data_IF_406037280454
#
_entry.id   IF_406037280454
#
_cell.length_a   1.000
_cell.length_b   1.000
_cell.length_c   1.000
_cell.angle_alpha   90.00
_cell.angle_beta   90.00
_cell.angle_gamma   90.00
#
_symmetry.space_group_name_H-M   'P 1'
#
loop_
_entity.id
_entity.type
_entity.pdbx_description
1 polymer ?
#
# COMPACT_ATOMS: atom_id res chain seq x y z
N UNK A 1 27.76 -12.61 12.61
CA UNK A 1 26.39 -12.43 12.57
C UNK A 1 26.54 -10.42 12.95
N UNK A 2 26.86 -10.55 14.52
CA UNK A 2 26.84 -9.22 15.01
C UNK A 2 27.47 -8.19 14.52
N UNK A 3 28.83 -8.63 14.09
CA UNK A 3 30.03 -8.00 13.82
C UNK A 3 29.52 -7.18 12.16
N UNK A 4 28.93 -8.02 11.41
CA UNK A 4 28.67 -7.51 9.99
C UNK A 4 27.32 -6.58 9.89
N UNK A 5 27.07 -6.49 11.25
CA UNK A 5 25.67 -5.59 11.61
C UNK A 5 25.94 -4.37 11.90
N UNK A 6 27.14 -4.10 12.54
CA UNK A 6 28.33 -3.47 13.34
C UNK A 6 28.72 -2.95 12.29
N UNK A 7 29.29 -3.41 11.40
CA UNK A 7 29.58 -2.59 10.49
C UNK A 7 28.96 -2.25 9.19
N UNK A 8 28.00 -2.74 8.79
CA UNK A 8 26.62 -2.14 8.18
C UNK A 8 26.12 -0.78 8.57
N UNK A 9 26.26 -0.40 10.01
CA UNK A 9 25.41 0.25 10.61
C UNK A 9 27.17 1.61 10.89
N UNK A 10 28.00 1.01 10.82
CA UNK A 10 28.95 2.15 10.71
C UNK A 10 29.24 2.99 9.04
N UNK A 11 29.14 1.62 8.14
CA UNK A 11 28.94 2.38 6.95
C UNK A 11 27.57 3.27 6.40
N UNK A 12 26.86 2.58 7.00
CA UNK A 12 25.21 3.58 6.94
C UNK A 12 25.53 5.01 7.54
N UNK A 13 26.02 4.90 9.13
CA UNK A 13 26.29 6.23 9.69
C UNK A 13 27.36 7.39 9.06
N UNK A 14 28.12 6.55 8.19
CA UNK A 14 29.30 7.31 7.80
C UNK A 14 29.02 7.68 6.54
N UNK A 15 27.84 7.21 5.64
CA UNK A 15 26.94 7.46 4.67
C UNK A 15 26.27 8.47 4.55
N UNK A 16 25.20 8.67 5.64
CA UNK A 16 24.37 9.27 6.35
C UNK A 16 25.07 11.17 6.70
N UNK A 17 26.21 10.90 7.40
CA UNK A 17 27.20 11.53 7.79
C UNK A 17 27.80 12.54 6.33
N UNK A 18 28.35 11.85 5.64
CA UNK A 18 29.22 12.45 4.71
C UNK A 18 27.30 13.25 3.76
N UNK A 19 26.77 12.24 3.95
CA UNK A 19 25.58 13.16 2.41
C UNK A 19 25.16 14.47 3.25
N UNK A 20 24.78 14.52 4.97
CA UNK A 20 25.02 15.35 5.53
C UNK A 20 25.54 16.75 5.53
N UNK A 21 27.23 16.16 5.45
CA UNK A 21 28.48 17.64 5.33
C UNK A 21 28.21 17.82 3.67
N UNK A 22 28.08 16.70 2.51
CA UNK A 22 28.22 16.98 1.54
C UNK A 22 26.49 18.90 1.13
N UNK A 23 25.68 18.53 1.89
CA UNK A 23 24.91 19.12 1.61
C UNK A 23 24.77 20.74 2.06
N UNK A 24 25.56 20.43 3.36
CA UNK A 24 26.38 21.78 4.06
C UNK A 24 27.00 22.42 3.20
N UNK A 25 28.14 22.05 2.26
CA UNK A 25 29.27 22.36 1.81
C UNK A 25 28.42 22.79 0.58
N UNK A 26 27.51 22.35 -0.10
CA UNK A 26 27.00 22.83 -1.18
C UNK A 26 26.78 24.53 -1.10
N UNK A 27 26.27 24.74 0.02
CA UNK A 27 25.63 25.95 0.05
C UNK A 27 26.85 26.80 0.34
N UNK A 28 28.08 26.60 0.29
CA UNK A 28 29.03 27.40 0.91
C UNK A 28 30.62 27.53 -0.17
N UNK A 29 30.38 26.61 -0.92
CA UNK A 29 31.81 26.26 -1.84
C UNK A 29 31.31 25.63 -3.21
N UNK A 30 30.62 26.40 -4.43
CA UNK A 30 30.60 25.55 -5.71
C UNK A 30 31.77 24.89 -6.27
N UNK A 31 32.97 24.91 -5.23
CA UNK A 31 34.23 24.59 -6.34
C UNK A 31 34.48 22.64 -5.38
N UNK A 32 34.08 22.82 -4.22
CA UNK A 32 33.72 21.84 -3.12
C UNK A 32 32.91 20.71 -3.43
N UNK A 33 31.69 21.44 -4.22
CA UNK A 33 30.19 20.57 -4.95
C UNK A 33 31.12 19.77 -5.80
N UNK A 34 31.66 20.15 -6.87
CA UNK A 34 32.44 19.92 -8.42
C UNK A 34 33.47 18.47 -7.77
N UNK A 35 34.25 18.53 -6.86
CA UNK A 35 34.84 17.14 -5.90
C UNK A 35 34.09 16.32 -5.65
N UNK A 36 33.37 16.70 -4.87
CA UNK A 36 32.24 15.72 -4.01
C UNK A 36 31.56 15.46 -5.44
N UNK A 37 31.41 15.55 -6.29
CA UNK A 37 30.37 15.41 -7.37
C UNK A 37 31.35 14.11 -7.61
N UNK A 38 32.40 14.12 -8.29
CA UNK A 38 33.40 13.71 -8.76
C UNK A 38 33.66 12.61 -7.82
N UNK A 39 34.14 12.61 -6.33
CA UNK A 39 33.97 11.46 -5.21
C UNK A 39 33.09 10.97 -5.42
N UNK A 40 31.96 11.24 -5.37
CA UNK A 40 30.62 10.20 -5.20
C UNK A 40 30.23 9.64 -6.61
N UNK A 41 30.94 9.95 -7.60
CA UNK A 41 30.59 9.06 -8.81
C UNK A 41 32.34 8.24 -8.68
N UNK A 42 32.79 8.38 -8.60
CA UNK A 42 33.77 7.75 -8.54
C UNK A 42 33.72 6.29 -7.17
N UNK A 43 33.32 7.10 -5.94
CA UNK A 43 32.39 5.99 -4.78
C UNK A 43 31.18 4.99 -5.64
N UNK A 44 30.44 5.92 -5.83
CA UNK A 44 28.95 4.90 -6.55
C UNK A 44 29.63 4.03 -7.59
N UNK A 45 30.45 4.34 -8.63
CA UNK A 45 31.08 3.35 -9.73
C UNK A 45 31.93 2.12 -9.11
N UNK A 46 32.36 2.19 -7.59
CA UNK A 46 33.20 1.10 -7.11
C UNK A 46 32.31 0.15 -6.15
N UNK A 47 31.19 0.95 -6.08
CA UNK A 47 30.23 0.60 -4.76
C UNK A 47 29.32 -0.27 -5.56
N UNK A 48 28.52 0.23 -6.32
CA UNK A 48 27.30 -0.39 -7.39
C UNK A 48 28.19 -1.03 -8.93
N UNK A 49 27.68 -2.92 -8.30
CA UNK A 49 27.74 -3.69 -9.44
C UNK A 49 27.19 -3.01 -10.60
N UNK A 50 27.87 -2.73 -12.18
CA UNK A 50 26.42 -2.83 -13.17
C UNK A 50 25.69 -3.69 -13.44
N UNK A 51 24.89 -3.63 -13.30
CA UNK A 51 23.62 -3.96 -13.40
C UNK A 51 23.45 -3.91 -15.16
N UNK A 52 23.54 -5.40 -15.61
CA UNK A 52 22.77 -5.44 -17.43
C UNK A 52 21.20 -4.43 -16.99
N UNK A 53 21.21 -3.98 -18.16
CA UNK A 53 19.27 -3.38 -18.07
C UNK A 53 18.63 -4.27 -18.41
N UNK A 54 18.50 -5.18 -19.17
CA UNK A 54 17.38 -6.35 -19.67
C UNK A 54 18.13 -7.23 -19.86
N UNK A 55 17.88 -8.77 -18.94
CA UNK A 55 18.18 -10.12 -19.37
C UNK A 55 17.01 -11.45 -19.21
N UNK A 56 17.01 -12.03 -20.10
CA UNK A 56 16.03 -13.07 -19.54
C UNK A 56 16.30 -13.97 -18.48
N UNK A 57 14.92 -14.24 -17.92
CA UNK A 57 14.93 -15.05 -16.82
C UNK A 57 14.86 -16.88 -17.26
N UNK A 58 15.42 -17.56 -16.88
CA UNK A 58 15.98 -18.81 -17.13
C UNK A 58 14.46 -19.74 -17.32
N UNK A 59 13.60 -19.41 -16.60
CA UNK A 59 12.04 -19.77 -16.18
C UNK A 59 11.51 -19.67 -17.59
N UNK A 60 11.76 -18.43 -18.83
CA UNK A 60 11.13 -18.20 -19.69
C UNK A 60 11.80 -18.56 -20.89
N UNK A 61 12.64 -18.89 -21.02
CA UNK A 61 13.09 -19.62 -21.93
C UNK A 61 13.57 -21.43 -21.99
N UNK A 62 12.30 -21.92 -22.46
CA UNK A 62 12.51 -23.33 -23.17
C UNK A 62 13.84 -23.80 -23.31
N UNK A 63 14.51 -23.40 -24.20
CA UNK A 63 15.38 -24.01 -25.11
C UNK A 63 16.62 -22.76 -25.47
N UNK A 64 16.75 -21.49 -24.59
CA UNK A 64 17.92 -20.96 -25.24
C UNK A 64 19.43 -20.89 -24.53
N UNK A 65 20.81 -21.05 -25.00
CA UNK A 65 21.92 -21.23 -24.19
C UNK A 65 22.17 -19.29 -23.81
N UNK A 66 21.09 -19.06 -23.90
CA UNK A 66 21.26 -17.10 -23.64
C UNK A 66 21.84 -17.44 -21.79
N UNK A 67 22.78 -15.84 -22.14
CA UNK A 67 23.25 -15.19 -20.40
C UNK A 67 22.26 -14.97 -20.03
N UNK A 68 21.54 -15.85 -18.43
CA UNK A 68 20.71 -15.43 -18.14
C UNK A 68 20.65 -14.24 -16.74
N UNK A 69 19.76 -13.74 -16.15
CA UNK A 69 19.76 -13.00 -14.83
C UNK A 69 20.54 -14.05 -14.08
N UNK A 70 20.17 -15.56 -13.88
CA UNK A 70 20.51 -16.36 -13.25
C UNK A 70 22.18 -16.46 -13.04
N UNK A 71 22.55 -16.55 -14.21
CA UNK A 71 24.19 -16.63 -15.13
C UNK A 71 24.33 -15.65 -14.04
N UNK A 72 24.07 -14.21 -14.60
CA UNK A 72 24.76 -13.13 -13.93
C UNK A 72 24.35 -13.00 -12.42
N UNK A 73 23.74 -13.16 -11.40
CA UNK A 73 23.59 -13.49 -10.14
C UNK A 73 24.63 -14.40 -9.70
N UNK A 74 25.03 -15.40 -10.34
CA UNK A 74 26.24 -16.38 -9.73
C UNK A 74 27.31 -15.68 -9.71
N UNK A 75 27.63 -15.13 -11.79
CA UNK A 75 29.22 -14.60 -11.47
C UNK A 75 28.96 -13.36 -11.22
N UNK A 76 28.35 -12.44 -10.94
CA UNK A 76 28.84 -11.52 -9.46
C UNK A 76 28.58 -11.89 -8.32
N UNK A 77 28.67 -12.74 -7.76
CA UNK A 77 28.24 -13.24 -6.56
C UNK A 77 29.82 -13.84 -6.06
N UNK A 78 30.83 -14.74 -7.72
CA UNK A 78 31.51 -15.28 -7.52
C UNK A 78 32.84 -14.26 -7.47
N UNK A 79 32.81 -13.47 -8.41
CA UNK A 79 33.16 -12.05 -8.51
C UNK A 79 33.66 -11.05 -7.87
N UNK A 80 32.58 -10.44 -6.98
CA UNK A 80 32.11 -9.52 -6.61
C UNK A 80 31.30 -9.73 -4.81
N UNK A 81 32.03 -11.08 -3.84
CA UNK A 81 31.00 -11.52 -2.96
C UNK A 81 30.40 -10.31 -2.00
N UNK A 82 31.69 -9.02 -1.70
CA UNK A 82 31.41 -7.96 -0.83
C UNK A 82 30.60 -7.00 -1.15
N UNK A 83 30.62 -7.11 -2.54
CA UNK A 83 29.83 -5.60 -3.25
C UNK A 83 28.63 -6.39 -3.37
N UNK A 84 28.17 -7.49 -3.77
CA UNK A 84 26.68 -8.40 -3.74
C UNK A 84 26.10 -8.25 -3.00
N UNK A 85 26.81 -8.66 -1.74
CA UNK A 85 26.41 -9.05 -0.70
C UNK A 85 25.69 -7.44 0.17
N UNK A 86 26.68 -6.63 -0.04
CA UNK A 86 25.94 -5.10 0.49
C UNK A 86 25.06 -4.33 -0.42
N UNK A 87 24.91 -5.16 -1.58
CA UNK A 87 23.81 -4.01 -2.24
C UNK A 87 22.25 -5.34 -2.74
N UNK A 88 22.75 -6.06 -2.43
CA UNK A 88 21.84 -7.62 -2.31
C UNK A 88 20.69 -7.66 -1.21
N UNK A 89 21.95 -8.21 -0.64
CA UNK A 89 21.24 -8.54 0.92
C UNK A 89 21.64 -8.02 1.96
N UNK A 90 22.44 -6.96 2.28
CA UNK A 90 21.99 -6.32 3.52
C UNK A 90 20.62 -5.39 3.26
N UNK A 91 20.26 -4.67 1.97
CA UNK A 91 19.30 -3.58 2.19
C UNK A 91 17.85 -4.99 2.49
N UNK A 92 17.95 -6.40 2.56
CA UNK A 92 16.52 -7.11 2.86
C UNK A 92 16.80 -8.01 4.04
N UNK A 93 18.50 -8.02 4.29
CA UNK A 93 18.59 -8.05 5.98
C UNK A 93 18.11 -6.89 7.10
N UNK A 94 18.20 -5.52 6.19
CA UNK A 94 17.87 -4.42 6.67
C UNK A 94 16.42 -4.15 6.89
N UNK A 95 15.99 -3.99 5.83
CA UNK A 95 14.66 -4.22 6.03
C UNK A 95 13.85 -4.93 6.61
N UNK A 96 14.33 -6.28 6.60
CA UNK A 96 13.49 -7.42 7.84
C UNK A 96 13.51 -6.53 9.66
N UNK A 97 14.53 -6.25 9.18
CA UNK A 97 15.13 -6.01 11.15
C UNK A 97 15.18 -4.80 11.27
N UNK A 98 13.91 -3.64 10.14
CA UNK A 98 13.77 -2.30 10.48
C UNK A 98 12.14 -2.65 10.49
N UNK A 99 11.47 -3.45 9.56
CA UNK A 99 9.90 -3.97 9.45
C UNK A 99 9.85 -3.80 10.96
N UNK A 100 10.18 -4.52 11.80
CA UNK A 100 9.22 -4.05 13.38
C UNK A 100 8.77 -2.88 13.58
N UNK A 101 10.33 -1.97 13.58
CA UNK A 101 10.07 -0.57 13.96
C UNK A 101 9.12 0.28 13.42
N UNK A 102 9.41 -0.07 11.73
CA UNK A 102 8.59 0.57 11.01
C UNK A 102 7.03 0.47 11.48
N UNK A 103 6.76 -0.81 11.54
CA UNK A 103 4.82 -1.26 12.02
C UNK A 103 4.74 -0.39 13.89
N UNK A 104 6.03 -0.48 14.43
CA UNK A 104 5.49 -0.45 15.68
C UNK A 104 5.70 1.92 15.98
N UNK A 105 5.92 2.18 14.56
CA UNK A 105 5.89 3.73 14.40
C UNK A 105 4.83 3.64 14.16
N UNK A 106 4.13 3.33 13.00
CA UNK A 106 3.06 3.46 12.21
C UNK A 106 2.22 2.73 13.08
N UNK A 107 1.95 2.05 14.34
CA UNK A 107 0.78 2.06 15.02
C UNK A 107 1.25 3.02 16.39
N UNK A 108 2.25 3.28 16.65
CA UNK A 108 2.05 4.57 17.20
C UNK A 108 1.53 5.82 16.73
N UNK A 109 2.16 5.93 15.53
CA UNK A 109 1.60 7.58 15.00
C UNK A 109 -0.13 6.69 15.05
N UNK A 110 -0.45 6.36 14.25
CA UNK A 110 -1.70 5.76 14.04
C UNK A 110 -2.62 5.84 15.62
N UNK A 111 -1.98 5.45 16.35
CA UNK A 111 -3.18 4.83 18.06
C UNK A 111 -3.42 6.54 18.99
N UNK A 112 -1.73 6.80 18.71
CA UNK A 112 -1.69 8.06 19.65
C UNK A 112 -1.33 9.34 18.92
N UNK A 113 -0.80 9.45 17.84
CA UNK A 113 -0.32 10.72 17.20
C UNK A 113 -1.26 11.87 16.61
N UNK A 114 -2.20 10.72 15.46
CA UNK A 114 -2.71 10.91 14.66
C UNK A 114 -4.09 10.08 14.42
N UNK A 115 -4.88 9.95 15.94
CA UNK A 115 -6.09 9.52 15.83
C UNK A 115 -7.21 9.78 15.17
N UNK A 116 -7.13 10.89 14.55
CA UNK A 116 -8.09 11.33 13.43
C UNK A 116 -7.86 11.26 12.28
N UNK A 117 -7.01 11.32 11.80
CA UNK A 117 -6.47 10.87 10.04
C UNK A 117 -6.15 9.55 9.10
N UNK A 118 -6.12 8.48 9.98
CA UNK A 118 -5.76 7.16 9.34
C UNK A 118 -7.44 6.51 8.89
N UNK A 119 -8.46 6.87 8.23
CA UNK A 119 -9.39 6.16 7.88
C UNK A 119 -9.27 4.71 7.75
N UNK A 120 -9.47 3.34 8.28
CA UNK A 120 -9.21 2.45 8.65
C UNK A 120 -9.85 1.57 7.58
N UNK A 121 -9.36 1.75 6.48
CA UNK A 121 -9.47 0.73 5.04
C UNK A 121 -9.76 -0.40 4.90
N UNK A 122 -9.35 -1.51 6.47
CA UNK A 122 -9.17 -2.34 6.53
C UNK A 122 -10.75 -3.28 6.63
N UNK A 123 -11.56 -3.37 5.69
CA UNK A 123 -12.91 -3.58 6.04
C UNK A 123 -12.67 -5.16 5.72
N UNK A 124 -14.13 -5.84 6.32
CA UNK A 124 -14.01 -7.11 5.72
C UNK A 124 -14.23 -7.87 4.41
N UNK A 125 -12.90 -7.63 3.63
CA UNK A 125 -12.61 -8.16 2.37
C UNK A 125 -11.74 -7.88 1.77
N UNK A 126 -10.52 -6.71 2.59
CA UNK A 126 -9.37 -6.29 2.16
C UNK A 126 -8.44 -7.63 1.59
N UNK A 127 -8.33 -7.26 0.37
CA UNK A 127 -7.20 -8.37 -0.04
C UNK A 127 -5.51 -7.67 0.29
N UNK A 128 -4.86 -7.72 1.15
CA UNK A 128 -3.88 -6.73 0.90
C UNK A 128 -3.37 -6.34 -0.33
N UNK A 129 -2.52 -4.85 -0.35
CA UNK A 129 -2.12 -4.98 -1.64
C UNK A 129 -2.73 -3.11 -1.94
N UNK A 130 -2.32 -3.15 -3.14
CA UNK A 130 -2.97 -1.60 -3.93
C UNK A 130 -4.15 -2.07 -3.42
N UNK A 131 -5.21 -0.67 -3.33
CA UNK A 131 -6.41 -0.39 -3.01
C UNK A 131 -7.12 0.72 -4.16
N UNK A 132 -7.49 0.62 -5.00
CA UNK A 132 -7.75 1.84 -6.00
C UNK A 132 -8.44 3.17 -5.55
N UNK A 133 -7.99 4.45 -5.62
CA UNK A 133 -8.10 5.41 -4.47
C UNK A 133 -9.75 5.68 -4.43
N UNK A 134 -10.57 5.11 -5.78
CA UNK A 134 -12.14 5.35 -5.60
C UNK A 134 -12.64 3.97 -4.64
N UNK A 135 -12.10 3.18 -4.48
CA UNK A 135 -12.73 2.09 -3.51
C UNK A 135 -12.01 2.57 -2.04
N UNK A 136 -10.68 3.20 -2.00
CA UNK A 136 -10.10 3.71 -0.88
C UNK A 136 -11.47 4.98 -0.18
N UNK A 137 -11.75 5.81 -1.04
CA UNK A 137 -12.73 6.86 -0.33
C UNK A 137 -14.10 6.16 -0.56
N UNK A 138 -14.17 5.07 -1.35
CA UNK A 138 -15.76 4.75 -0.82
C UNK A 138 -15.60 3.67 1.00
N UNK A 139 -14.81 3.08 0.95
CA UNK A 139 -14.84 2.40 2.45
C UNK A 139 -14.10 3.12 3.86
N UNK A 140 -13.48 4.53 2.93
CA UNK A 140 -13.59 5.93 4.51
C UNK A 140 -14.54 6.03 4.79
N UNK A 141 -15.82 6.70 3.54
CA UNK A 141 -17.33 7.16 3.80
C UNK A 141 -17.96 6.03 4.74
N UNK A 142 -18.13 4.82 4.18
CA UNK A 142 -18.85 3.96 4.89
C UNK A 142 -18.55 3.48 6.27
N UNK A 143 -17.12 3.98 6.16
CA UNK A 143 -16.02 3.56 7.91
C UNK A 143 -17.03 4.63 9.10
N UNK A 144 -16.75 6.04 7.99
CA UNK A 144 -17.33 6.61 9.25
C UNK A 144 -19.16 6.54 9.43
N UNK A 145 -19.79 6.03 8.56
CA UNK A 145 -20.94 6.24 8.67
C UNK A 145 -21.28 4.78 9.53
N UNK A 146 -20.56 3.25 9.63
CA UNK A 146 -20.35 2.57 10.43
C UNK A 146 -19.65 2.97 12.14
N UNK A 147 -18.91 3.80 12.09
CA UNK A 147 -18.55 4.08 13.40
C UNK A 147 -19.61 5.16 14.05
N UNK A 148 -20.45 5.98 13.47
CA UNK A 148 -21.31 6.90 13.86
C UNK A 148 -22.75 5.69 14.13
N UNK A 149 -23.09 5.07 13.59
CA UNK A 149 -23.88 4.51 14.01
C UNK A 149 -23.26 3.56 15.27
N UNK A 150 -22.95 2.63 15.35
CA UNK A 150 -21.74 1.38 15.96
C UNK A 150 -21.64 2.23 17.19
N UNK A 151 -21.57 3.69 17.52
CA UNK A 151 -21.18 5.09 18.92
C UNK A 151 -22.83 5.44 18.96
N UNK A 152 -24.08 4.80 19.35
CA UNK A 152 -25.93 5.15 18.99
C UNK A 152 -25.56 6.68 18.60
N UNK A 153 -24.86 6.80 17.35
CA UNK A 153 -25.24 8.48 16.55
C UNK A 153 -26.62 8.15 16.25
N UNK A 154 -27.49 7.51 16.59
CA UNK A 154 -29.22 7.29 15.89
C UNK A 154 -29.64 7.44 17.16
N UNK A 155 -30.85 8.34 17.07
CA UNK A 155 -31.33 8.89 18.34
C UNK A 155 -32.55 8.67 18.52
N UNK A 156 -33.13 7.39 17.50
CA UNK A 156 -34.43 6.88 17.33
C UNK A 156 -35.94 7.90 16.91
N UNK A 157 -35.60 8.87 16.66
CA UNK A 157 -36.60 9.83 15.91
C UNK A 157 -37.83 9.38 15.60
N UNK A 158 -39.18 9.72 15.79
CA UNK A 158 -40.39 8.95 15.72
C UNK A 158 -40.81 9.47 13.74
N UNK A 159 -41.02 8.83 13.33
CA UNK A 159 -41.55 9.82 11.88
C UNK A 159 -42.54 10.77 12.39
N UNK A 160 -43.53 10.70 13.19
CA UNK A 160 -44.49 11.69 13.69
C UNK A 160 -44.14 12.73 14.21
N UNK A 161 -42.93 12.98 14.70
CA UNK A 161 -42.48 14.50 15.33
C UNK A 161 -41.19 15.30 14.23
N UNK A 162 -40.65 14.67 13.30
CA UNK A 162 -39.55 14.93 12.95
C UNK A 162 -39.75 13.83 11.20
N UNK A 163 -40.50 14.36 10.91
CA UNK A 163 -40.28 13.62 9.70
C UNK A 163 -39.09 13.32 8.55
N UNK A 164 -38.66 14.75 8.39
CA UNK A 164 -37.20 14.49 7.57
C UNK A 164 -36.21 14.17 8.03
N UNK A 165 -35.94 14.10 10.14
CA UNK A 165 -35.14 13.55 10.71
C UNK A 165 -35.46 11.86 10.86
N UNK A 166 -36.45 11.91 10.78
CA UNK A 166 -36.88 10.50 10.75
C UNK A 166 -36.39 9.30 9.31
N UNK A 167 -37.04 10.02 7.75
CA UNK A 167 -36.55 10.01 7.10
C UNK A 167 -34.75 9.51 6.85
N UNK A 168 -33.99 10.05 7.20
CA UNK A 168 -32.73 10.41 7.58
C UNK A 168 -32.04 9.12 8.24
N UNK A 169 -32.77 9.32 9.19
CA UNK A 169 -32.09 8.12 10.29
C UNK A 169 -32.17 6.53 9.23
N UNK A 170 -33.42 6.49 8.90
CA UNK A 170 -33.93 5.48 7.97
C UNK A 170 -32.81 5.39 6.44
N UNK A 171 -32.96 6.75 6.03
CA UNK A 171 -31.40 6.44 5.04
C UNK A 171 -29.96 5.97 5.85
N UNK A 172 -29.84 6.34 6.80
CA UNK A 172 -28.60 5.93 7.30
C UNK A 172 -28.52 4.73 7.74
N UNK A 173 -29.62 3.94 8.56
CA UNK A 173 -29.85 2.48 8.93
C UNK A 173 -29.70 1.80 7.41
N UNK A 174 -30.38 2.24 5.87
CA UNK A 174 -30.65 1.07 5.13
C UNK A 174 -29.35 1.17 4.40
N UNK A 175 -28.44 2.47 4.57
CA UNK A 175 -27.31 2.31 4.13
C UNK A 175 -25.89 1.68 4.88
N UNK A 176 -26.11 1.79 6.37
CA UNK A 176 -25.59 0.76 7.09
C UNK A 176 -25.47 -0.68 7.37
N UNK A 177 -26.86 -1.24 6.99
CA UNK A 177 -27.36 -2.59 7.06
C UNK A 177 -26.79 -3.16 5.47
N UNK A 178 -26.95 -2.11 4.25
CA UNK A 178 -26.58 -2.67 2.99
C UNK A 178 -24.67 -2.92 2.96
N UNK A 179 -24.08 -1.75 3.95
CA UNK A 179 -22.67 -1.64 4.20
C UNK A 179 -22.60 -3.24 4.65
N UNK A 180 -23.16 -3.70 6.15
CA UNK A 180 -22.15 -4.61 7.31
C UNK A 180 -22.66 -6.12 6.71
N UNK A 181 -24.00 -6.14 5.81
CA UNK A 181 -24.50 -7.30 5.59
C UNK A 181 -24.70 -7.44 4.04
N UNK A 182 -25.37 -6.22 3.57
CA UNK A 182 -26.06 -6.81 1.75
C UNK A 182 -24.52 -7.14 0.78
N UNK A 183 -23.88 -6.04 0.66
CA UNK A 183 -22.52 -6.10 0.28
C UNK A 183 -22.10 -6.75 0.39
N UNK A 184 -21.32 -7.47 1.44
CA UNK A 184 -20.56 -9.01 1.84
C UNK A 184 -21.48 -10.14 1.11
N UNK A 185 -22.72 -9.72 0.89
CA UNK A 185 -23.59 -11.04 0.09
C UNK A 185 -23.04 -10.95 -1.30
N UNK A 186 -23.77 -9.95 -1.93
CA UNK A 186 -23.78 -9.37 -2.92
C UNK A 186 -22.18 -10.10 -3.59
N UNK A 187 -20.80 -9.19 -3.05
CA UNK A 187 -19.44 -9.55 -3.36
C UNK A 187 -19.29 -11.26 -3.13
N UNK A 188 -19.71 -11.42 -2.41
CA UNK A 188 -19.38 -13.21 -2.30
C UNK A 188 -20.16 -14.11 -3.28
N UNK A 189 -20.88 -13.74 -3.59
CA UNK A 189 -22.12 -14.39 -4.77
C UNK A 189 -21.37 -14.03 -5.83
N UNK A 190 -20.91 -13.08 -6.36
CA UNK A 190 -20.12 -12.75 -7.02
C UNK A 190 -18.89 -13.27 -7.72
N UNK A 191 -18.05 -12.98 -6.49
CA UNK A 191 -16.88 -14.25 -6.89
C UNK A 191 -16.82 -15.62 -6.59
N UNK A 192 -18.12 -16.19 -6.15
CA UNK A 192 -18.83 -17.73 -6.64
C UNK A 192 -18.88 -17.99 -7.98
N UNK A 193 -19.83 -16.75 -8.55
CA UNK A 193 -20.32 -17.25 -9.92
C UNK A 193 -18.60 -17.14 -10.71
N UNK A 194 -18.13 -16.28 -10.50
CA UNK A 194 -16.62 -16.12 -11.69
C UNK A 194 -15.25 -17.25 -11.07
N UNK A 195 -15.54 -17.80 -10.56
CA UNK A 195 -15.02 -18.96 -9.64
C UNK A 195 -15.93 -20.05 -10.65
N UNK A 196 -17.01 -20.34 -10.62
CA UNK A 196 -17.99 -21.79 -10.94
C UNK A 196 -18.02 -21.33 -12.44
N UNK A 197 -17.55 -20.31 -13.16
CA UNK A 197 -17.64 -20.33 -15.09
C UNK A 197 -15.99 -20.79 -15.50
N UNK A 198 -17.06 -21.83 -15.84
CA UNK A 198 -16.19 -23.07 -17.05
C UNK A 198 -15.95 -22.46 -18.62
N UNK A 199 -17.15 -21.35 -18.70
CA UNK A 199 -17.25 -21.43 -20.16
C UNK A 199 -17.20 -19.62 -20.80
N UNK A 200 -16.64 -19.19 -21.64
CA UNK A 200 -16.59 -17.69 -21.84
C UNK A 200 -17.76 -17.16 -21.93
N UNK A 201 -19.29 -17.43 -22.16
CA UNK A 201 -20.58 -17.10 -22.06
C UNK A 201 -20.49 -17.01 -20.28
N UNK A 202 -20.54 -17.67 -19.92
CA UNK A 202 -20.56 -17.86 -18.06
C UNK A 202 -19.76 -16.41 -17.37
N UNK A 203 -18.18 -16.56 -18.11
CA UNK A 203 -17.57 -15.51 -17.57
C UNK A 203 -17.97 -14.68 -17.69
N UNK A 204 -18.40 -14.22 -18.95
CA UNK A 204 -18.82 -13.05 -19.42
C UNK A 204 -19.93 -12.48 -18.69
N UNK A 205 -21.05 -13.42 -18.13
CA UNK A 205 -21.89 -12.83 -17.39
C UNK A 205 -21.87 -12.70 -15.97
N UNK A 206 -20.64 -13.17 -15.75
CA UNK A 206 -20.27 -13.27 -13.87
C UNK A 206 -19.07 -11.51 -14.09
N UNK A 207 -18.62 -11.18 -15.39
CA UNK A 207 -18.13 -9.58 -15.40
C UNK A 207 -19.11 -8.77 -15.45
N UNK A 208 -20.23 -9.27 -16.26
CA UNK A 208 -21.28 -8.18 -16.17
C UNK A 208 -22.02 -7.75 -14.96
N UNK A 209 -21.94 -8.93 -14.46
CA UNK A 209 -22.39 -9.34 -13.02
C UNK A 209 -21.31 -8.21 -11.98
N UNK A 210 -19.71 -8.42 -12.25
CA UNK A 210 -19.24 -7.27 -11.01
C UNK A 210 -19.31 -6.01 -11.85
N UNK A 211 -19.69 -5.37 -13.14
CA UNK A 211 -19.41 -4.22 -13.74
C UNK A 211 -20.60 -3.63 -12.68
N UNK A 212 -22.21 -4.00 -12.54
CA UNK A 212 -22.99 -3.62 -11.92
C UNK A 212 -22.72 -3.70 -10.65
N UNK A 213 -22.05 -4.57 -9.92
CA UNK A 213 -21.78 -4.02 -8.62
C UNK A 213 -20.82 -2.84 -8.05
N UNK A 214 -20.00 -2.44 -8.99
CA UNK A 214 -19.36 -1.22 -9.21
C UNK A 214 -20.34 0.14 -9.65
N UNK A 215 -21.59 -0.04 -10.38
CA UNK A 215 -22.64 0.61 -10.14
C UNK A 215 -22.89 0.91 -8.55
N UNK A 216 -24.27 -0.04 -8.38
CA UNK A 216 -24.22 -0.29 -6.90
C UNK A 216 -23.39 0.24 -6.14
N UNK A 217 -22.07 0.03 -6.02
CA UNK A 217 -21.13 0.41 -5.43
C UNK A 217 -21.08 2.21 -5.17
N UNK A 218 -21.52 3.12 -6.49
CA UNK A 218 -21.19 4.53 -6.31
C UNK A 218 -22.37 4.74 -6.45
N UNK A 219 -23.61 3.92 -6.22
CA UNK A 219 -25.12 4.90 -6.61
C UNK A 219 -25.08 4.81 -4.62
N UNK A 220 -24.80 3.72 -4.11
CA UNK A 220 -24.85 3.89 -2.33
C UNK A 220 -23.89 4.89 -1.77
N UNK A 221 -22.45 4.78 -2.69
CA UNK A 221 -21.72 5.54 -2.27
C UNK A 221 -22.56 7.83 -2.34
N UNK A 222 -23.22 7.86 -3.38
CA UNK A 222 -24.26 8.98 -3.94
C UNK A 222 -24.88 9.52 -2.44
N UNK A 223 -25.88 8.75 -2.69
CA UNK A 223 -26.48 8.18 -1.05
C UNK A 223 -26.01 8.51 -0.11
N UNK A 224 -25.13 7.97 0.47
CA UNK A 224 -24.25 8.21 1.81
C UNK A 224 -23.56 9.69 1.81
N UNK A 225 -22.82 9.99 0.67
CA UNK A 225 -22.63 11.79 0.04
C UNK A 225 -23.90 12.51 0.76
N UNK A 226 -25.07 12.04 -0.17
CA UNK A 226 -26.21 13.54 0.12
C UNK A 226 -26.49 13.49 1.76
N UNK A 227 -26.51 12.17 2.90
CA UNK A 227 -26.47 12.14 4.17
C UNK A 227 -25.49 13.05 5.11
N UNK A 228 -24.02 12.75 4.26
CA UNK A 228 -22.80 13.30 4.90
C UNK A 228 -22.86 14.34 6.12
N UNK A 229 -24.00 15.63 5.77
CA UNK A 229 -23.35 16.85 6.76
C UNK A 229 -24.45 16.34 7.97
N UNK A 230 -24.90 15.13 8.44
CA UNK A 230 -25.27 14.64 9.46
C UNK A 230 -24.61 13.50 10.43
N UNK A 231 -23.57 13.02 9.65
CA UNK A 231 -22.20 12.09 10.56
C UNK A 231 -21.38 13.09 11.40
N UNK A 232 -21.53 14.39 11.27
CA UNK A 232 -20.30 15.21 12.14
C UNK A 232 -21.22 15.98 13.38
N UNK A 233 -22.42 15.77 13.83
CA UNK A 233 -23.05 16.54 14.80
C UNK A 233 -23.29 15.78 15.69
#
# INVERSE_FOLDING_TARGET
MIALLAFGLCLYVLHRAFQLACHGAWVLAPSVARTAKKLKNTFLRWYLLRTPVALPLRAFASNCVLYTWEDWERDAKDEYPVRYFLQWSLPSIWRRATEPFRQAKYWLSSRVINRHHEVDLRNPGYRWGYTDPSEAILYACFNVLKNFVDNGGLTGASFTEFPEQAQREYEMNVLYLWWTEGRWIEHSNCEKALAQAIGDAEYKLALEWKEALGEDDQLMLARLINIRQYLWT
#
